data_IF_829182422966
#
_entry.id   IF_829182422966
#
_cell.length_a   1.000
_cell.length_b   1.000
_cell.length_c   1.000
_cell.angle_alpha   90.00
_cell.angle_beta   90.00
_cell.angle_gamma   90.00
#
_symmetry.space_group_name_H-M   'P 1'
#
loop_
_entity.id
_entity.type
_entity.pdbx_description
1 polymer ?
#
# COMPACT_ATOMS: atom_id res chain seq x y z
N UNK A 1 38.37 4.45 5.23
CA UNK A 1 37.26 4.74 4.05
C UNK A 1 37.09 6.65 4.47
N UNK A 2 37.83 7.51 4.33
CA UNK A 2 37.62 8.44 4.87
C UNK A 2 36.59 9.31 4.47
N UNK A 3 35.66 9.40 5.38
CA UNK A 3 34.05 10.42 5.06
C UNK A 3 34.04 11.59 4.33
N UNK A 4 33.26 11.84 3.27
CA UNK A 4 33.23 12.76 2.70
C UNK A 4 33.29 14.61 3.04
N UNK A 5 32.75 14.07 4.88
CA UNK A 5 32.66 15.25 5.29
C UNK A 5 33.79 16.10 5.60
N UNK A 6 34.76 15.12 6.15
CA UNK A 6 35.98 15.04 6.97
C UNK A 6 36.58 16.28 5.67
N UNK A 7 37.04 15.29 4.45
CA UNK A 7 37.88 15.86 3.58
C UNK A 7 37.64 17.31 3.29
N UNK A 8 36.12 17.90 3.24
CA UNK A 8 35.18 18.66 3.05
C UNK A 8 35.72 20.12 3.77
N UNK A 9 35.72 19.45 5.17
CA UNK A 9 36.46 20.42 6.21
C UNK A 9 37.93 20.67 6.27
N UNK A 10 38.93 19.87 6.09
CA UNK A 10 40.11 19.29 5.96
C UNK A 10 40.59 20.35 4.85
N UNK A 11 40.05 20.48 3.44
CA UNK A 11 39.62 21.38 2.60
C UNK A 11 39.34 22.98 2.77
N UNK A 12 38.49 23.01 3.46
CA UNK A 12 37.96 24.14 4.13
C UNK A 12 39.26 24.95 4.90
N UNK A 13 39.90 24.16 5.69
CA UNK A 13 40.71 24.66 6.98
C UNK A 13 41.93 24.84 6.31
N UNK A 14 42.55 24.29 4.96
CA UNK A 14 43.70 24.84 3.91
C UNK A 14 43.63 25.95 3.58
N UNK A 15 42.25 26.27 3.13
CA UNK A 15 41.59 27.43 2.86
C UNK A 15 41.84 28.63 3.39
N UNK A 16 41.78 28.47 4.62
CA UNK A 16 41.55 29.35 5.72
C UNK A 16 42.86 30.31 5.15
N UNK A 17 42.66 31.51 6.01
CA UNK A 17 43.52 32.76 6.01
C UNK A 17 43.36 33.13 7.77
N UNK A 18 44.56 33.35 8.09
CA UNK A 18 44.74 33.82 9.49
C UNK A 18 45.11 35.05 9.34
N UNK A 19 43.69 36.36 9.99
CA UNK A 19 43.69 37.75 10.08
C UNK A 19 44.06 37.37 11.12
N UNK A 20 45.34 38.09 11.61
CA UNK A 20 45.78 38.77 13.08
C UNK A 20 45.21 40.48 12.93
N UNK A 21 43.96 40.69 13.27
CA UNK A 21 43.54 41.88 13.79
C UNK A 21 43.16 42.57 15.68
N UNK A 22 43.18 43.05 15.75
CA UNK A 22 42.91 43.60 17.36
C UNK A 22 43.10 42.75 18.51
N UNK A 23 44.42 41.68 17.97
CA UNK A 23 44.73 40.67 19.35
C UNK A 23 44.11 39.39 19.09
N UNK A 24 42.95 39.28 18.73
CA UNK A 24 42.35 37.91 18.21
C UNK A 24 43.14 37.18 16.87
N UNK A 25 43.39 35.76 17.07
CA UNK A 25 43.62 35.12 15.46
C UNK A 25 42.42 34.25 15.42
N UNK A 26 41.41 35.11 14.05
CA UNK A 26 40.55 34.22 13.61
C UNK A 26 40.47 33.81 11.96
N UNK A 27 40.54 32.61 11.51
CA UNK A 27 40.67 31.92 10.58
C UNK A 27 39.20 32.43 9.62
N UNK A 28 39.73 33.11 8.63
CA UNK A 28 39.01 33.72 7.50
C UNK A 28 39.25 32.70 6.21
N UNK A 29 37.44 32.36 5.82
CA UNK A 29 37.25 31.60 4.26
C UNK A 29 36.41 32.19 3.92
N UNK A 30 37.11 32.69 2.54
CA UNK A 30 35.68 33.26 1.35
C UNK A 30 34.58 32.76 0.96
N UNK A 31 33.46 32.58 1.50
CA UNK A 31 32.01 32.15 1.27
C UNK A 31 32.29 31.29 -0.06
N UNK A 32 32.90 32.35 -1.42
CA UNK A 32 33.40 32.07 -2.55
C UNK A 32 33.87 30.34 -3.12
N UNK A 33 34.87 30.53 -1.86
CA UNK A 33 35.64 29.16 -1.65
C UNK A 33 34.78 28.18 -0.86
N UNK A 34 34.27 28.29 -0.05
CA UNK A 34 33.84 27.49 0.61
C UNK A 34 32.65 26.72 -0.20
N UNK A 35 31.81 27.72 -0.98
CA UNK A 35 30.92 27.39 -2.06
C UNK A 35 31.29 26.51 -2.84
N UNK A 36 32.61 26.54 -3.44
CA UNK A 36 33.16 25.99 -4.96
C UNK A 36 34.11 24.52 -4.39
N UNK A 37 34.01 24.61 -3.10
CA UNK A 37 34.76 22.97 -2.67
C UNK A 37 33.44 22.46 -1.90
N UNK A 38 32.54 23.00 -1.44
CA UNK A 38 31.22 22.05 -1.39
C UNK A 38 31.02 21.73 -2.55
N UNK A 39 30.75 22.58 -3.61
CA UNK A 39 30.23 21.94 -5.00
C UNK A 39 31.38 20.83 -5.95
N UNK A 40 32.46 20.78 -5.56
CA UNK A 40 33.47 19.83 -6.23
C UNK A 40 32.71 18.67 -5.28
N UNK A 41 33.12 18.35 -4.28
CA UNK A 41 32.18 17.13 -3.31
C UNK A 41 30.70 16.75 -3.71
N UNK A 42 29.96 17.50 -3.47
CA UNK A 42 28.34 17.67 -3.33
C UNK A 42 28.03 17.86 -5.01
N UNK A 43 28.76 17.70 -5.77
CA UNK A 43 27.93 18.92 -7.50
C UNK A 43 27.45 17.14 -7.99
N UNK A 44 28.10 16.50 -7.47
CA UNK A 44 28.04 14.88 -8.14
C UNK A 44 27.30 13.94 -7.59
N UNK A 45 26.28 14.37 -7.01
CA UNK A 45 25.05 13.75 -6.43
C UNK A 45 24.56 12.90 -7.41
N UNK A 46 24.64 12.08 -8.25
CA UNK A 46 24.14 11.13 -8.80
C UNK A 46 21.87 11.50 -8.72
N UNK A 47 21.78 12.66 -9.23
CA UNK A 47 20.16 12.78 -9.03
C UNK A 47 19.84 10.93 -9.29
N UNK A 48 18.94 10.47 -8.66
CA UNK A 48 18.66 8.87 -8.51
C UNK A 48 17.30 9.02 -9.17
N UNK A 49 17.43 9.89 -10.54
CA UNK A 49 16.29 9.51 -11.69
C UNK A 49 16.30 8.18 -11.94
N UNK A 50 17.39 7.21 -12.39
CA UNK A 50 17.82 5.77 -12.34
C UNK A 50 18.38 4.97 -11.75
N UNK A 51 18.21 5.47 -10.38
CA UNK A 51 18.59 3.93 -9.43
C UNK A 51 17.74 3.24 -9.67
N UNK A 52 18.17 1.73 -9.51
CA UNK A 52 17.16 0.70 -9.55
C UNK A 52 15.89 0.65 -8.56
N UNK A 53 16.90 1.27 -6.87
CA UNK A 53 15.55 1.29 -5.89
C UNK A 53 14.73 1.99 -6.11
N UNK A 54 14.57 3.27 -6.40
CA UNK A 54 13.42 4.11 -7.03
C UNK A 54 12.61 3.55 -8.10
N UNK A 55 13.37 3.04 -9.35
CA UNK A 55 12.31 1.82 -9.95
C UNK A 55 11.64 1.52 -9.38
N UNK A 56 12.29 0.27 -8.16
CA UNK A 56 11.51 -0.45 -7.43
C UNK A 56 10.35 -0.23 -6.87
N UNK A 57 10.89 0.82 -6.09
CA UNK A 57 9.77 1.70 -4.52
C UNK A 57 8.70 2.14 -5.91
N UNK A 58 8.59 2.98 -7.25
CA UNK A 58 7.27 3.43 -7.89
C UNK A 58 6.84 2.60 -8.62
N UNK A 59 7.24 1.40 -8.61
CA UNK A 59 6.85 0.24 -9.41
C UNK A 59 6.01 -1.11 -8.27
N UNK A 60 6.74 -0.66 -7.15
CA UNK A 60 5.82 -1.48 -5.94
C UNK A 60 4.61 0.04 -5.45
N UNK A 61 4.80 0.66 -5.52
CA UNK A 61 3.81 1.13 -5.21
C UNK A 61 2.58 2.08 -6.17
N UNK A 62 2.70 1.68 -7.58
CA UNK A 62 1.92 1.73 -8.73
C UNK A 62 1.39 0.19 -8.93
N UNK A 63 2.06 -0.97 -8.36
CA UNK A 63 1.24 -2.09 -8.20
C UNK A 63 0.45 -2.65 -6.91
N UNK A 64 0.82 -1.76 -5.86
CA UNK A 64 0.58 -2.08 -4.97
C UNK A 64 -1.38 -0.50 -5.11
N UNK A 65 -1.07 -0.39 -5.94
CA UNK A 65 -2.58 0.60 -6.11
C UNK A 65 -3.32 0.17 -7.08
N UNK A 66 -3.46 -1.31 -8.04
CA UNK A 66 -4.10 -2.03 -8.31
C UNK A 66 -4.66 -2.74 -7.69
N UNK A 67 -6.15 -2.28 -7.59
CA UNK A 67 -7.15 -2.84 -6.72
C UNK A 67 -6.67 -3.06 -5.58
N UNK A 68 -6.93 -2.81 -4.62
CA UNK A 68 -6.76 -3.47 -3.11
C UNK A 68 -7.10 -5.17 -2.60
N UNK A 69 -7.08 -6.02 -3.13
CA UNK A 69 -7.61 -7.11 -3.37
C UNK A 69 -8.77 -7.56 -4.29
N UNK A 70 -9.54 -6.33 -4.67
CA UNK A 70 -10.82 -6.25 -5.34
C UNK A 70 -10.65 -6.46 -6.59
N UNK A 71 -11.69 -7.80 -6.61
CA UNK A 71 -12.02 -8.56 -8.08
C UNK A 71 -13.22 -8.27 -8.58
N UNK A 72 -13.56 -7.55 -9.71
CA UNK A 72 -14.54 -6.92 -10.20
C UNK A 72 -15.06 -8.24 -11.05
N UNK A 73 -16.66 -8.20 -10.68
CA UNK A 73 -17.80 -9.30 -10.66
C UNK A 73 -17.41 -9.87 -12.56
N UNK A 74 -17.29 -9.04 -13.33
CA UNK A 74 -16.80 -8.84 -14.77
C UNK A 74 -15.60 -9.39 -15.69
N UNK A 75 -14.78 -9.05 -14.60
CA UNK A 75 -13.70 -9.92 -14.52
C UNK A 75 -13.27 -11.61 -14.58
N UNK A 76 -13.73 -11.21 -13.02
CA UNK A 76 -13.76 -12.89 -12.55
C UNK A 76 -14.92 -12.77 -11.72
N UNK A 77 -15.55 -14.66 -11.44
CA UNK A 77 -16.41 -14.55 -10.17
C UNK A 77 -15.92 -15.42 -9.15
N UNK A 78 -16.16 -15.78 -7.50
CA UNK A 78 -15.72 -16.58 -7.10
C UNK A 78 -15.47 -17.92 -7.40
N UNK A 79 -14.55 -18.85 -7.87
CA UNK A 79 -14.49 -20.53 -7.98
C UNK A 79 -15.00 -21.78 -6.70
N UNK A 80 -14.90 -21.48 -5.40
CA UNK A 80 -15.26 -22.16 -4.47
C UNK A 80 -16.83 -22.05 -4.31
N UNK A 81 -17.17 -23.37 -4.52
CA UNK A 81 -19.04 -23.61 -3.95
C UNK A 81 -18.79 -24.21 -2.79
N UNK A 82 -18.63 -23.40 -1.63
CA UNK A 82 -18.26 -24.32 0.05
C UNK A 82 -18.76 -23.23 0.73
N UNK A 83 -19.98 -22.24 0.82
CA UNK A 83 -20.75 -21.56 1.60
C UNK A 83 -19.88 -20.97 2.24
N UNK A 84 -18.58 -20.30 2.05
CA UNK A 84 -17.81 -19.16 2.28
C UNK A 84 -18.84 -18.03 2.16
N UNK A 85 -18.05 -16.79 3.41
CA UNK A 85 -18.27 -15.45 2.85
C UNK A 85 -17.23 -15.06 2.03
N UNK A 86 -17.32 -14.34 1.39
CA UNK A 86 -16.48 -13.06 0.69
C UNK A 86 -16.95 -11.43 0.96
N UNK A 87 -16.03 -10.56 0.64
CA UNK A 87 -16.04 -9.49 1.21
C UNK A 87 -16.81 -8.51 -0.39
N UNK A 88 -17.87 -8.14 -0.35
CA UNK A 88 -18.31 -7.72 -1.70
C UNK A 88 -18.74 -5.87 -1.49
N UNK A 89 -18.70 -5.22 -2.64
CA UNK A 89 -19.15 -3.94 -2.97
C UNK A 89 -20.19 -4.03 -3.95
N UNK A 90 -21.34 -3.48 -3.30
CA UNK A 90 -22.59 -3.57 -4.29
C UNK A 90 -22.72 -2.48 -5.06
N UNK A 91 -23.58 -1.92 -5.93
CA UNK A 91 -24.15 -1.06 -6.46
C UNK A 91 -24.16 0.06 -6.01
N UNK A 92 -23.86 1.80 -6.16
CA UNK A 92 -24.55 2.13 -5.13
C UNK A 92 -23.93 2.86 -4.05
N UNK A 93 -23.18 1.99 -3.27
CA UNK A 93 -22.60 1.70 -2.58
C UNK A 93 -21.10 1.60 -2.30
N UNK A 94 -20.29 2.15 -3.23
CA UNK A 94 -18.92 1.76 -3.51
C UNK A 94 -18.08 2.66 -2.04
N UNK A 95 -18.50 3.46 -1.72
CA UNK A 95 -17.81 4.25 -0.68
C UNK A 95 -18.04 3.53 0.82
N UNK A 96 -18.92 2.77 1.17
CA UNK A 96 -19.81 2.09 2.06
C UNK A 96 -18.59 0.74 2.73
N UNK A 97 -19.13 0.29 4.10
CA UNK A 97 -18.37 -1.13 3.83
C UNK A 97 -18.79 -1.99 3.28
N UNK A 98 -17.91 -3.28 3.13
CA UNK A 98 -18.21 -3.82 2.48
C UNK A 98 -19.19 -5.00 2.97
N UNK A 99 -20.29 -5.52 2.15
CA UNK A 99 -21.17 -6.76 2.71
C UNK A 99 -20.67 -7.74 2.66
N UNK A 100 -20.99 -8.61 3.52
CA UNK A 100 -20.39 -10.35 3.39
C UNK A 100 -21.53 -10.69 2.77
N UNK A 101 -21.09 -11.55 1.70
CA UNK A 101 -22.55 -12.13 1.03
C UNK A 101 -21.55 -14.13 0.50
N UNK A 102 -22.04 -14.55 0.11
CA UNK A 102 -22.02 -16.54 -0.53
C UNK A 102 -22.25 -15.91 -1.80
N UNK A 103 -21.52 -17.24 -2.62
CA UNK A 103 -21.26 -16.87 -3.66
C UNK A 103 -22.22 -18.53 -4.26
N UNK A 104 -22.65 -18.70 -5.19
CA UNK A 104 -23.26 -20.00 -5.70
C UNK A 104 -22.95 -19.90 -7.25
N UNK A 105 -22.21 -20.89 -7.76
CA UNK A 105 -21.86 -20.60 -9.20
C UNK A 105 -23.84 -20.72 -10.14
N UNK A 106 -24.60 -21.52 -9.64
CA UNK A 106 -25.69 -21.66 -10.43
C UNK A 106 -26.63 -19.79 -10.36
N UNK A 107 -26.65 -19.33 -8.87
CA UNK A 107 -27.31 -18.62 -8.92
C UNK A 107 -26.89 -17.36 -8.36
N UNK A 108 -25.34 -17.30 -8.23
CA UNK A 108 -24.68 -15.88 -7.99
C UNK A 108 -24.62 -15.24 -6.05
N UNK A 109 -24.52 -14.47 -6.16
CA UNK A 109 -24.15 -14.10 -4.96
C UNK A 109 -25.78 -13.97 -4.11
N UNK A 110 -25.54 -14.51 -2.79
CA UNK A 110 -26.47 -14.19 -2.14
C UNK A 110 -26.13 -14.87 -0.51
N UNK A 111 -27.12 -15.35 -0.10
CA UNK A 111 -27.36 -16.18 1.42
C UNK A 111 -27.86 -18.06 1.37
N UNK A 112 -26.96 -18.68 2.00
CA UNK A 112 -27.77 -19.85 2.38
C UNK A 112 -28.53 -19.60 3.30
N UNK A 113 -29.55 -20.01 3.67
CA UNK A 113 -30.90 -19.81 4.81
C UNK A 113 -31.37 -21.48 5.33
N UNK A 114 -30.79 -21.85 6.48
CA UNK A 114 -31.13 -23.53 7.07
C UNK A 114 -32.55 -23.19 7.32
N UNK A 115 -33.48 -24.13 6.97
CA UNK A 115 -34.93 -24.41 7.48
C UNK A 115 -34.86 -25.21 8.27
N UNK A 116 -35.64 -24.58 9.50
CA UNK A 116 -35.77 -25.46 10.85
C UNK A 116 -37.76 -26.15 10.97
N UNK A 117 -37.70 -27.39 11.25
CA UNK A 117 -39.03 -27.75 11.99
C UNK A 117 -39.73 -26.96 13.29
N UNK A 118 -40.81 -25.94 12.79
CA UNK A 118 -40.78 -25.41 14.16
C UNK A 118 -41.76 -26.31 15.12
N UNK A 119 -41.70 -27.75 15.37
CA UNK A 119 -41.96 -28.02 16.05
C UNK A 119 -41.27 -28.58 16.89
N UNK A 120 -40.38 -29.82 15.95
CA UNK A 120 -38.82 -30.63 16.22
C UNK A 120 -37.60 -30.05 16.58
N UNK A 121 -37.70 -28.79 16.51
CA UNK A 121 -36.90 -27.75 16.05
C UNK A 121 -35.34 -28.52 15.19
N UNK A 122 -35.97 -29.99 14.26
CA UNK A 122 -34.95 -30.22 13.93
C UNK A 122 -34.51 -29.91 12.72
N UNK A 123 -33.04 -29.64 12.21
CA UNK A 123 -32.75 -29.21 10.46
C UNK A 123 -33.29 -29.70 9.62
N UNK A 124 -34.09 -29.35 8.80
CA UNK A 124 -35.33 -29.53 7.91
C UNK A 124 -34.32 -29.95 6.44
N UNK A 125 -33.39 -28.50 6.11
CA UNK A 125 -33.00 -28.37 4.77
C UNK A 125 -32.68 -27.13 4.61
N UNK A 126 -31.15 -26.98 3.70
CA UNK A 126 -31.11 -25.48 3.34
C UNK A 126 -31.49 -25.31 2.18
N UNK A 127 -31.58 -23.56 2.36
CA UNK A 127 -32.01 -22.67 1.03
C UNK A 127 -31.04 -21.30 0.60
N UNK A 128 -31.03 -21.10 -1.15
CA UNK A 128 -30.33 -20.43 -1.40
C UNK A 128 -30.95 -19.36 -1.69
N UNK A 129 -31.05 -17.83 -1.18
CA UNK A 129 -31.55 -16.61 -1.78
C UNK A 129 -30.62 -15.82 -2.22
N UNK A 130 -30.97 -15.83 -3.59
CA UNK A 130 -29.80 -14.24 -4.39
C UNK A 130 -30.25 -13.11 -3.88
N UNK A 131 -29.53 -12.26 -3.78
CA UNK A 131 -29.66 -10.73 -3.58
C UNK A 131 -30.61 -10.47 -3.55
N UNK A 132 -30.88 -10.32 -5.44
CA UNK A 132 -32.12 -9.86 -6.24
C UNK A 132 -33.14 -10.17 -5.21
N UNK A 133 -33.54 -11.57 -5.02
CA UNK A 133 -34.57 -11.73 -4.00
C UNK A 133 -34.59 -11.74 -2.77
N UNK A 134 -33.76 -10.70 -2.03
CA UNK A 134 -33.71 -10.19 -0.89
C UNK A 134 -33.38 -8.77 -0.58
N UNK A 135 -33.87 -8.32 -2.09
CA UNK A 135 -33.53 -7.05 -2.47
C UNK A 135 -32.63 -5.85 -2.52
N UNK A 136 -31.26 -6.60 -1.70
CA UNK A 136 -30.06 -6.44 -2.04
C UNK A 136 -29.60 -5.42 -3.45
N UNK A 137 -28.36 -4.67 -3.70
CA UNK A 137 -28.30 -4.03 -4.45
C UNK A 137 -27.38 -5.08 -5.28
N UNK A 138 -26.61 -5.01 -6.40
CA UNK A 138 -25.90 -6.44 -6.96
C UNK A 138 -24.34 -5.64 -6.78
N UNK A 139 -23.46 -7.15 -6.53
CA UNK A 139 -22.33 -6.92 -6.31
C UNK A 139 -21.69 -6.53 -7.86
N UNK A 140 -20.56 -5.73 -7.22
CA UNK A 140 -19.69 -5.20 -8.65
C UNK A 140 -18.54 -5.63 -8.43
N UNK A 141 -17.64 -5.87 -7.25
CA UNK A 141 -16.56 -6.55 -7.33
C UNK A 141 -16.60 -7.20 -5.58
N UNK A 142 -15.83 -8.14 -5.33
CA UNK A 142 -15.30 -9.19 -4.58
C UNK A 142 -13.93 -9.16 -4.13
N UNK A 143 -13.92 -10.15 -2.52
CA UNK A 143 -12.38 -10.47 -2.30
C UNK A 143 -12.84 -11.52 -1.16
N UNK A 144 -12.02 -11.92 -0.97
CA UNK A 144 -12.13 -13.28 -0.46
C UNK A 144 -12.05 -12.27 1.42
N UNK A 145 -12.29 -12.85 2.40
CA UNK A 145 -12.10 -12.44 4.02
C UNK A 145 -10.89 -12.83 4.41
N UNK A 146 -10.04 -11.79 4.89
CA UNK A 146 -9.06 -12.15 5.38
C UNK A 146 -8.21 -13.46 6.14
N UNK A 147 -7.26 -14.13 6.19
CA UNK A 147 -7.00 -15.36 6.72
C UNK A 147 -7.09 -15.12 8.17
N UNK A 148 -8.13 -15.94 9.10
CA UNK A 148 -7.79 -15.76 10.66
C UNK A 148 -6.34 -16.02 11.26
N UNK A 149 -6.47 -15.12 11.94
CA UNK A 149 -4.91 -14.94 12.75
C UNK A 149 -4.34 -16.37 13.31
N UNK A 150 -3.40 -16.70 12.90
CA UNK A 150 -2.97 -17.99 13.41
C UNK A 150 -2.28 -17.66 14.58
N UNK A 151 -2.77 -18.12 16.00
CA UNK A 151 -1.82 -18.62 16.96
C UNK A 151 -0.70 -19.64 16.79
N UNK A 152 0.93 -19.18 17.04
CA UNK A 152 2.28 -19.87 16.91
C UNK A 152 1.81 -20.39 18.04
#
# INVERSE_FOLDING_TARGET
MENVLEKILEEIEDHAIEFKSFGMCDDYVSVGWAKDIIRSHMGDVPKCRECSRRKFYMQGYEDGKKNDGWIPVSEKLPEDDDMRFYMCIVENHEEDLPMFCQYDSEYGFGFWHDIYDSTSLGFVDTVFKTNDELGYEKVVAWQPLPEPMRKE
#
